data_IF_013428951821
#
_entry.id   IF_013428951821
#
_cell.length_a   1.000
_cell.length_b   1.000
_cell.length_c   1.000
_cell.angle_alpha   90.00
_cell.angle_beta   90.00
_cell.angle_gamma   90.00
#
_symmetry.space_group_name_H-M   'P 1'
#
loop_
_entity.id
_entity.type
_entity.pdbx_description
1 polymer ?
#
# COMPACT_ATOMS: atom_id res chain seq x y z
N UNK A 1 11.19 -16.33 2.12
CA UNK A 1 12.22 -15.63 1.32
C UNK A 1 12.03 -16.90 0.06
N UNK A 2 12.84 -15.92 -1.15
CA UNK A 2 12.85 -16.58 -2.23
C UNK A 2 11.67 -16.27 -2.87
N UNK A 3 10.23 -15.55 -2.57
CA UNK A 3 9.66 -14.68 -3.76
C UNK A 3 9.63 -13.25 -3.58
N UNK A 4 8.76 -12.67 -4.41
CA UNK A 4 9.19 -11.11 -4.72
C UNK A 4 10.00 -11.18 -5.52
N UNK A 5 10.30 -12.03 -6.75
CA UNK A 5 12.12 -12.14 -7.44
C UNK A 5 11.65 -11.80 -9.22
N UNK A 6 10.27 -11.20 -9.68
CA UNK A 6 9.64 -11.59 -10.54
C UNK A 6 8.61 -12.42 -11.04
N UNK A 7 8.29 -13.72 -9.88
CA UNK A 7 7.10 -14.61 -10.27
C UNK A 7 6.10 -14.03 -10.82
N UNK A 8 4.89 -14.70 -11.42
CA UNK A 8 3.45 -13.99 -11.22
C UNK A 8 2.95 -14.11 -9.66
N UNK A 9 2.10 -13.57 -9.48
CA UNK A 9 1.05 -13.69 -7.92
C UNK A 9 0.35 -14.59 -7.74
N UNK A 10 0.73 -15.58 -8.87
CA UNK A 10 -0.49 -16.75 -8.23
C UNK A 10 0.80 -17.78 -8.13
N UNK A 11 1.62 -17.72 -8.45
CA UNK A 11 3.12 -18.46 -8.11
C UNK A 11 3.14 -18.45 -6.92
N UNK A 12 3.63 -17.19 -6.57
CA UNK A 12 3.98 -16.65 -5.45
C UNK A 12 2.59 -17.23 -4.26
N UNK A 13 0.97 -17.36 -4.26
CA UNK A 13 0.20 -17.67 -3.98
C UNK A 13 0.38 -19.03 -3.61
N UNK A 14 0.43 -19.87 -4.61
CA UNK A 14 0.74 -21.22 -4.56
C UNK A 14 1.88 -21.43 -3.12
N UNK A 15 3.27 -21.15 -3.35
CA UNK A 15 4.03 -21.39 -2.56
C UNK A 15 4.01 -20.88 -1.10
N UNK A 16 3.54 -19.74 -1.02
CA UNK A 16 2.58 -19.53 0.54
C UNK A 16 1.93 -20.63 1.19
N UNK A 17 0.88 -21.26 0.23
CA UNK A 17 0.38 -22.13 0.66
C UNK A 17 1.16 -23.61 0.94
N UNK A 18 1.89 -23.79 0.22
CA UNK A 18 2.43 -25.00 0.33
C UNK A 18 4.03 -24.97 1.70
N UNK A 19 4.28 -23.43 1.93
CA UNK A 19 5.23 -23.53 2.55
C UNK A 19 4.88 -22.95 4.31
N UNK A 20 4.09 -22.28 4.36
CA UNK A 20 3.43 -21.97 5.51
C UNK A 20 2.87 -22.79 6.45
N UNK A 21 2.04 -23.67 6.30
CA UNK A 21 1.84 -24.82 6.98
C UNK A 21 3.15 -25.52 7.71
N UNK A 22 4.16 -25.60 6.44
CA UNK A 22 5.04 -26.10 7.41
C UNK A 22 6.34 -25.18 8.44
N UNK A 23 5.71 -24.42 8.59
CA UNK A 23 6.23 -23.35 9.47
C UNK A 23 5.71 -23.62 10.75
N UNK A 24 6.87 -23.47 11.80
CA UNK A 24 6.15 -23.08 13.16
C UNK A 24 4.91 -22.09 13.70
N UNK A 25 3.87 -23.01 14.11
CA UNK A 25 3.00 -21.81 14.26
C UNK A 25 3.01 -21.19 15.59
N UNK A 26 3.83 -21.11 16.40
CA UNK A 26 4.49 -20.23 17.30
C UNK A 26 5.22 -19.10 17.27
N UNK A 27 6.13 -19.15 15.85
CA UNK A 27 6.66 -18.08 15.48
C UNK A 27 5.82 -17.36 14.55
N UNK A 28 6.77 -15.58 14.46
CA UNK A 28 6.34 -14.94 13.73
C UNK A 28 6.56 -15.52 12.01
N UNK A 29 6.09 -15.42 11.31
CA UNK A 29 5.93 -15.65 9.70
C UNK A 29 6.74 -14.14 8.84
N UNK A 30 7.77 -13.86 8.26
CA UNK A 30 8.21 -12.78 7.48
C UNK A 30 7.92 -13.36 5.85
N UNK A 31 7.60 -12.81 5.19
CA UNK A 31 7.63 -12.37 3.43
C UNK A 31 8.32 -11.45 3.28
N UNK A 32 9.46 -11.53 2.94
CA UNK A 32 10.43 -10.51 2.44
C UNK A 32 10.06 -9.72 1.07
N UNK A 33 10.32 -8.57 1.06
CA UNK A 33 10.48 -7.95 -0.53
C UNK A 33 8.96 -7.43 -0.77
N UNK A 34 8.11 -7.85 -0.02
CA UNK A 34 6.23 -7.81 -0.56
C UNK A 34 6.01 -6.42 0.40
N UNK A 35 5.09 -5.81 -0.58
CA UNK A 35 4.29 -4.66 -0.13
C UNK A 35 3.62 -3.73 -0.84
N UNK A 36 3.24 -4.64 -1.62
CA UNK A 36 1.69 -3.86 -2.69
C UNK A 36 0.32 -3.91 -1.72
N UNK A 37 -0.52 -3.56 -1.50
CA UNK A 37 -2.01 -3.63 -1.14
C UNK A 37 -2.45 -4.70 -0.59
N UNK A 38 -2.43 -5.43 -2.32
CA UNK A 38 -2.72 -6.43 -2.42
C UNK A 38 -2.14 -7.65 -1.97
N UNK A 39 -0.74 -7.82 -1.99
CA UNK A 39 0.04 -8.78 -1.75
C UNK A 39 0.26 -8.80 -0.23
N UNK A 40 0.41 -7.57 0.43
CA UNK A 40 -0.15 -7.51 1.83
C UNK A 40 -1.55 -8.39 2.29
N UNK A 41 -2.52 -8.29 2.08
CA UNK A 41 -3.77 -8.92 2.27
C UNK A 41 -3.66 -10.14 1.64
N UNK A 42 -3.66 -10.29 0.44
CA UNK A 42 -3.45 -11.96 0.28
C UNK A 42 -2.46 -12.42 1.11
N UNK A 43 -1.19 -12.29 1.63
CA UNK A 43 -0.30 -12.70 2.53
C UNK A 43 -0.88 -12.71 3.93
N UNK A 44 -1.35 -11.58 4.51
CA UNK A 44 -2.53 -11.71 5.70
C UNK A 44 -3.38 -13.47 5.73
N UNK A 45 -3.79 -13.36 4.70
CA UNK A 45 -4.69 -14.60 4.10
C UNK A 45 -3.88 -15.88 4.45
N UNK A 46 -3.04 -16.09 4.36
CA UNK A 46 -1.98 -17.37 3.92
C UNK A 46 -1.09 -17.12 4.99
N UNK A 47 -0.93 -16.43 6.34
CA UNK A 47 -0.28 -16.47 7.46
C UNK A 47 0.65 -15.83 7.47
N UNK A 48 1.01 -14.64 6.57
CA UNK A 48 2.05 -14.08 6.99
C UNK A 48 1.90 -12.91 8.09
N UNK A 49 2.80 -12.58 8.74
CA UNK A 49 2.72 -11.84 10.15
C UNK A 49 3.53 -10.32 9.59
N UNK A 50 4.50 -10.85 9.40
CA UNK A 50 5.36 -9.59 8.70
C UNK A 50 5.72 -9.34 7.44
N UNK A 51 6.11 -8.10 7.11
CA UNK A 51 6.57 -7.02 5.06
C UNK A 51 7.08 -6.56 5.58
N UNK A 52 8.00 -6.24 4.26
CA UNK A 52 9.07 -4.87 4.05
C UNK A 52 8.69 -4.93 2.68
N UNK A 53 8.87 -3.50 2.50
CA UNK A 53 8.87 -3.24 0.81
C UNK A 53 9.94 -1.67 0.77
N UNK A 54 10.44 -1.42 -0.50
CA UNK A 54 10.72 -0.19 -0.70
C UNK A 54 9.80 0.83 -1.46
N UNK A 55 8.71 0.09 -2.15
CA UNK A 55 7.71 0.42 -2.98
C UNK A 55 6.99 1.80 -2.14
N UNK A 56 6.58 1.72 -0.94
CA UNK A 56 5.72 3.31 -0.62
C UNK A 56 6.46 4.56 -1.33
N UNK A 57 8.24 4.18 -0.86
CA UNK A 57 8.91 5.47 -0.32
C UNK A 57 9.35 5.87 -2.12
N UNK A 58 9.78 4.74 -2.70
CA UNK A 58 10.36 4.46 -4.19
C UNK A 58 9.17 4.87 -5.19
N UNK A 59 8.19 4.81 -4.63
CA UNK A 59 6.71 5.54 -5.84
C UNK A 59 6.48 6.79 -5.27
N UNK A 60 6.38 7.23 -3.55
CA UNK A 60 6.41 8.29 -3.39
C UNK A 60 7.24 9.61 -4.11
N UNK A 61 8.45 9.25 -4.02
CA UNK A 61 10.09 9.88 -4.72
C UNK A 61 9.78 9.91 -5.84
N UNK A 62 8.79 8.74 -6.87
CA UNK A 62 8.58 9.30 -8.18
C UNK A 62 7.37 9.93 -8.78
N UNK A 63 6.38 10.15 -7.23
CA UNK A 63 5.36 11.31 -7.56
C UNK A 63 4.03 10.42 -7.92
N UNK A 64 4.21 8.84 -8.03
CA UNK A 64 3.46 8.39 -7.46
C UNK A 64 2.88 7.75 -5.87
N UNK A 65 1.46 8.25 -5.79
CA UNK A 65 0.85 8.17 -4.26
C UNK A 65 -0.31 6.87 -4.32
N UNK A 66 -0.64 6.03 -3.08
CA UNK A 66 -1.51 5.12 -2.93
C UNK A 66 -2.85 6.01 -2.44
N UNK A 67 -3.66 5.41 -2.82
CA UNK A 67 -4.99 6.01 -2.20
C UNK A 67 -6.12 5.21 -2.19
N UNK A 68 -7.39 5.51 -1.40
CA UNK A 68 -8.23 4.66 -1.18
C UNK A 68 -9.03 4.38 -2.55
N UNK A 69 -8.64 4.72 -3.62
CA UNK A 69 -9.14 4.38 -4.89
C UNK A 69 -8.11 4.39 -5.87
N UNK A 70 -7.42 3.39 -5.63
CA UNK A 70 -5.90 3.08 -6.46
C UNK A 70 -5.07 4.24 -6.34
N UNK A 71 -3.95 3.73 -7.08
CA UNK A 71 -2.73 5.04 -7.87
C UNK A 71 -3.02 5.90 -8.20
N UNK A 72 -2.30 7.19 -7.94
CA UNK A 72 -2.41 7.79 -8.81
C UNK A 72 -1.00 8.78 -8.73
N UNK A 73 -1.02 9.16 -9.97
CA UNK A 73 0.47 10.16 -10.16
C UNK A 73 0.08 11.70 -9.93
N UNK A 74 0.84 12.17 -9.44
CA UNK A 74 0.37 13.38 -8.72
C UNK A 74 0.98 14.60 -9.49
N UNK A 75 1.58 13.91 -10.60
CA UNK A 75 2.70 14.77 -11.50
C UNK A 75 1.51 15.19 -12.49
N UNK A 76 0.71 14.67 -13.01
CA UNK A 76 -0.48 14.68 -14.21
C UNK A 76 -1.00 16.11 -13.96
N UNK A 77 -1.24 16.44 -15.67
CA UNK A 77 -1.58 18.38 -15.62
C UNK A 77 -3.09 18.27 -14.67
N UNK A 78 -4.10 17.38 -14.51
CA UNK A 78 -5.23 17.62 -14.15
C UNK A 78 -5.27 18.05 -12.53
N UNK A 79 -4.13 17.95 -12.30
CA UNK A 79 -4.08 17.99 -10.47
C UNK A 79 -3.23 19.25 -10.58
N UNK A 80 -2.91 20.25 -11.50
CA UNK A 80 -2.66 21.79 -11.47
C UNK A 80 -2.91 22.55 -9.89
N UNK A 81 -4.70 22.48 -10.71
CA UNK A 81 -5.47 23.41 -9.54
C UNK A 81 -6.24 22.30 -9.08
N UNK A 82 -5.89 21.30 -8.27
CA UNK A 82 -6.64 20.55 -7.65
C UNK A 82 -6.65 21.02 -6.16
N UNK A 83 -7.13 21.45 -5.39
CA UNK A 83 -7.35 22.00 -3.64
C UNK A 83 -7.89 20.96 -2.95
N UNK A 84 -8.17 19.83 -3.39
CA UNK A 84 -8.16 18.32 -2.27
C UNK A 84 -6.91 18.29 -1.81
N UNK A 85 -6.82 17.32 -0.87
CA UNK A 85 -5.61 16.21 -0.35
C UNK A 85 -5.56 14.96 -1.53
N UNK A 86 -4.40 14.75 -1.47
CA UNK A 86 -3.88 13.07 -1.94
C UNK A 86 -4.89 12.32 -2.04
N UNK A 87 -5.55 12.43 -0.48
CA UNK A 87 -6.74 10.87 -0.49
C UNK A 87 -7.69 11.43 0.54
N UNK A 88 -8.74 11.60 -0.07
CA UNK A 88 -10.43 12.18 0.72
C UNK A 88 -10.16 11.00 2.48
N UNK A 89 -10.00 9.54 2.17
CA UNK A 89 -10.73 8.97 3.27
C UNK A 89 -9.03 8.95 4.28
N UNK A 90 -7.76 9.94 4.01
CA UNK A 90 -6.71 9.51 4.29
C UNK A 90 -6.33 10.80 5.43
N UNK A 91 -5.96 10.41 6.78
CA UNK A 91 -6.05 11.49 7.59
C UNK A 91 -4.60 11.86 8.19
N UNK A 92 -3.72 11.04 7.50
CA UNK A 92 -2.27 11.89 7.93
C UNK A 92 -1.74 12.97 7.45
N UNK A 93 -0.77 12.94 8.00
CA UNK A 93 -0.06 14.83 8.39
C UNK A 93 -0.36 15.58 6.95
N UNK A 94 -0.15 14.78 5.75
CA UNK A 94 0.07 15.32 4.66
C UNK A 94 -1.17 15.91 4.22
N UNK A 95 -2.05 14.69 3.79
CA UNK A 95 -3.63 15.66 3.76
C UNK A 95 -4.50 16.16 4.25
N UNK A 96 -4.18 16.69 5.77
CA UNK A 96 -4.67 17.31 6.45
C UNK A 96 -3.99 18.71 6.38
N UNK A 97 -3.01 18.59 5.56
CA UNK A 97 -2.22 20.31 5.60
C UNK A 97 -1.88 20.70 4.38
N UNK A 98 -1.66 19.88 3.46
CA UNK A 98 -1.55 20.03 1.82
C UNK A 98 -2.34 19.90 0.56
N UNK A 99 -2.61 20.81 -0.27
CA UNK A 99 -3.36 19.99 -1.81
C UNK A 99 -3.05 19.24 -2.52
N UNK A 100 -3.14 18.73 -3.54
CA UNK A 100 -2.45 17.89 -4.28
C UNK A 100 -1.81 18.80 -5.68
N UNK A 101 -2.69 19.73 -5.49
CA UNK A 101 -2.13 21.10 -6.47
C UNK A 101 -0.65 22.07 -6.03
N UNK A 102 -0.83 21.74 -4.70
CA UNK A 102 0.50 22.18 -3.91
C UNK A 102 1.83 21.44 -4.08
N UNK A 103 1.75 20.09 -4.24
CA UNK A 103 2.31 19.01 -3.65
C UNK A 103 2.73 18.92 -5.19
N UNK A 104 1.98 18.92 -6.16
CA UNK A 104 2.27 18.48 -7.85
C UNK A 104 2.94 19.47 -8.06
N UNK A 105 3.14 21.47 -7.35
CA UNK A 105 3.94 21.77 -8.18
C UNK A 105 5.39 21.87 -7.21
N UNK A 106 5.32 21.46 -5.57
CA UNK A 106 6.84 21.25 -5.07
C UNK A 106 7.20 20.23 -6.29
N UNK A 107 6.80 18.98 -6.63
CA UNK A 107 7.58 17.66 -7.71
C UNK A 107 8.02 18.24 -8.49
N UNK A 108 7.15 19.05 -9.59
CA UNK A 108 7.60 19.68 -10.44
C UNK A 108 9.14 20.69 -10.66
N UNK A 109 9.12 21.28 -9.37
CA UNK A 109 10.04 22.40 -9.32
C UNK A 109 10.96 21.68 -8.39
N UNK A 110 11.09 20.35 -8.41
CA UNK A 110 12.35 19.49 -8.04
C UNK A 110 12.08 19.86 -5.89
N UNK A 111 11.57 20.48 -5.82
CA UNK A 111 11.62 20.26 -4.80
C UNK A 111 11.74 19.18 -3.12
N UNK A 112 12.60 19.00 -3.05
CA UNK A 112 12.67 17.79 -1.98
C UNK A 112 11.55 17.98 -0.75
N UNK A 113 11.25 18.78 -0.56
CA UNK A 113 9.74 18.50 0.34
C UNK A 113 9.23 17.61 -0.16
N UNK A 114 8.42 18.11 -1.95
CA UNK A 114 7.51 17.41 -2.15
C UNK A 114 7.61 15.79 -2.17
N UNK A 115 8.98 15.43 -2.35
CA UNK A 115 9.24 13.66 -2.03
C UNK A 115 9.06 12.83 -1.06
N UNK A 116 9.02 14.03 0.23
CA UNK A 116 8.79 13.99 1.69
C UNK A 116 7.52 13.41 1.49
N UNK A 117 6.58 14.92 1.21
CA UNK A 117 5.33 14.32 1.34
C UNK A 117 4.86 13.56 1.25
N UNK A 118 4.94 12.56 -0.38
CA UNK A 118 4.50 11.80 -0.45
C UNK A 118 4.77 10.47 -0.46
N UNK A 119 6.11 10.49 0.39
CA UNK A 119 7.09 9.15 0.53
C UNK A 119 6.32 9.20 1.96
N UNK A 120 6.06 9.87 2.85
CA UNK A 120 5.24 9.99 4.12
C UNK A 120 3.95 9.50 3.91
N UNK A 121 3.11 10.15 3.04
CA UNK A 121 2.02 9.84 2.48
C UNK A 121 1.75 8.25 2.44
N UNK A 122 2.82 8.08 1.08
CA UNK A 122 2.53 5.85 1.07
C UNK A 122 2.59 5.36 2.22
N UNK A 123 3.99 5.59 3.13
CA UNK A 123 4.30 4.87 4.69
C UNK A 123 2.73 4.94 5.31
N UNK A 124 1.96 5.86 5.32
CA UNK A 124 1.01 6.01 6.37
C UNK A 124 -0.12 5.21 5.48
N UNK A 125 -0.45 5.60 4.58
CA UNK A 125 -1.22 4.24 3.99
C UNK A 125 -1.13 3.02 4.36
N UNK A 126 0.39 2.73 4.10
CA UNK A 126 0.30 0.83 4.30
C UNK A 126 0.62 0.78 5.59
N UNK A 127 0.68 1.54 6.57
CA UNK A 127 0.48 1.35 8.23
C UNK A 127 -0.40 1.17 8.54
N UNK A 128 -1.45 2.34 7.76
CA UNK A 128 -3.25 2.48 8.13
C UNK A 128 -4.22 0.64 7.30
N UNK A 129 -3.36 0.76 6.24
CA UNK A 129 -3.86 -0.95 5.85
C UNK A 129 -3.63 -1.88 6.22
N UNK A 130 -2.34 -2.36 7.14
CA UNK A 130 -1.90 -3.29 8.08
C UNK A 130 -2.95 -2.77 9.27
N UNK A 131 -3.13 -1.57 9.91
CA UNK A 131 -4.16 -1.94 11.09
C UNK A 131 -5.79 -2.15 10.98
N UNK A 132 -5.61 -1.99 9.73
CA UNK A 132 -7.48 -2.59 9.28
C UNK A 132 -7.16 -3.75 8.57
N UNK A 133 -6.41 -4.35 8.45
CA UNK A 133 -5.97 -5.89 8.11
C UNK A 133 -6.07 -6.49 9.45
N UNK A 134 -5.24 -5.96 10.28
CA UNK A 134 -5.68 -6.71 11.94
C UNK A 134 -7.16 -6.50 12.47
N UNK A 135 -7.29 -5.25 12.26
CA UNK A 135 -8.47 -5.12 12.76
C UNK A 135 -9.40 -6.43 12.37
N UNK A 136 -10.00 -6.48 11.06
CA UNK A 136 -10.87 -6.85 10.05
C UNK A 136 -10.21 -8.82 10.47
N UNK A 137 -8.89 -9.48 10.39
CA UNK A 137 -8.73 -10.58 11.45
C UNK A 137 -9.47 -10.62 12.93
N UNK A 138 -9.63 -9.44 13.81
CA UNK A 138 -10.27 -9.52 14.75
C UNK A 138 -11.59 -9.86 14.77
N UNK A 139 -12.17 -9.21 13.56
CA UNK A 139 -13.54 -8.96 13.53
C UNK A 139 -14.22 -10.98 12.30
N UNK A 140 -13.08 -11.10 12.44
CA UNK A 140 -13.54 -12.43 11.17
C UNK A 140 -14.04 -12.11 10.18
N UNK A 141 -13.78 -11.17 9.69
CA UNK A 141 -14.01 -10.83 8.12
C UNK A 141 -13.18 -9.93 7.14
N UNK A 142 -11.48 -11.05 7.26
CA UNK A 142 -10.60 -10.98 6.79
C UNK A 142 -11.02 -10.81 5.05
N UNK A 143 -12.01 -12.12 4.82
CA UNK A 143 -12.06 -12.09 3.34
C UNK A 143 -12.81 -10.83 3.04
N UNK A 144 -14.03 -10.46 3.64
CA UNK A 144 -14.63 -9.56 3.23
C UNK A 144 -14.29 -8.01 3.23
N UNK A 145 -12.95 -7.99 3.73
CA UNK A 145 -12.44 -6.67 3.54
C UNK A 145 -11.28 -7.03 2.34
N UNK A 146 -11.10 -7.87 2.32
CA UNK A 146 -10.32 -8.14 0.98
C UNK A 146 -11.08 -7.25 -0.07
N UNK A 147 -12.45 -8.01 -0.51
CA UNK A 147 -13.35 -7.99 -1.58
C UNK A 147 -14.06 -6.50 -1.86
N UNK A 148 -14.23 -5.83 -0.60
CA UNK A 148 -14.41 -4.42 -0.36
C UNK A 148 -13.16 -3.34 -0.99
N UNK A 149 -11.88 -3.98 -0.13
CA UNK A 149 -10.60 -3.04 -0.59
C UNK A 149 -10.12 -3.19 -1.95
N UNK A 150 -10.31 -4.79 -2.93
CA UNK A 150 -9.62 -4.83 -4.06
C UNK A 150 -10.96 -4.11 -4.97
N UNK A 151 -12.52 -4.28 -4.79
CA UNK A 151 -12.91 -3.05 -5.32
C UNK A 151 -12.95 -1.95 -5.69
N UNK A 152 -12.72 -1.08 -4.06
CA UNK A 152 -12.32 -0.06 -4.48
C UNK A 152 -11.13 0.71 -4.94
N UNK A 153 -9.89 -0.15 -4.69
CA UNK A 153 -8.83 -0.09 -5.38
C UNK A 153 -8.21 -0.09 -6.46
N UNK A 154 -9.33 -0.75 -7.27
CA UNK A 154 -9.55 -0.84 -8.93
C UNK A 154 -8.90 -2.39 -9.11
N UNK A 155 -8.66 -3.31 -7.95
CA UNK A 155 -8.15 -4.77 -8.57
C UNK A 155 -9.10 -5.60 -8.71
N UNK A 156 -8.93 -6.71 -10.05
CA UNK A 156 -9.64 -7.48 -9.99
C UNK A 156 -9.70 -8.38 -8.94
N UNK A 157 -11.20 -8.83 -9.05
CA UNK A 157 -11.50 -10.15 -7.87
C UNK A 157 -11.15 -11.22 -7.93
#
# INVERSE_FOLDING_TARGET
GGLSVGEPAELMYEMLEATVPLMPANKPRYLMGVGSPDYLIEGSIRGIDMFDCVLPTRLGRNGTVMTSHGRMIVRNLQFADDFTPLDEQCDCYVCKNYTRGYIRHLIKAGEMFGLRLTSYHNVYFLMNLMERIRTAIYEDRLGSFRDEFFAAYGYEV
#
